data_IF_779524906831
#
_entry.id   IF_779524906831
#
_cell.length_a   1.000
_cell.length_b   1.000
_cell.length_c   1.000
_cell.angle_alpha   90.00
_cell.angle_beta   90.00
_cell.angle_gamma   90.00
#
_symmetry.space_group_name_H-M   'P 1'
#
loop_
_entity.id
_entity.type
_entity.pdbx_description
1 polymer ?
#
# COMPACT_ATOMS: atom_id res chain seq x y z
N UNK A 1 21.71 -54.13 -49.41
CA UNK A 1 22.33 -53.35 -48.82
C UNK A 1 21.50 -52.25 -48.30
N UNK A 2 20.49 -52.34 -46.97
CA UNK A 2 19.40 -51.46 -46.62
C UNK A 2 19.99 -50.30 -46.33
N UNK A 3 20.08 -49.03 -46.40
CA UNK A 3 20.23 -47.55 -45.61
C UNK A 3 19.31 -47.42 -44.95
N UNK A 4 19.16 -47.78 -43.75
CA UNK A 4 18.50 -47.58 -42.26
C UNK A 4 18.83 -45.84 -42.33
N UNK A 5 17.83 -44.97 -42.68
CA UNK A 5 17.96 -43.41 -42.55
C UNK A 5 17.79 -43.61 -40.92
N UNK A 6 19.00 -43.36 -40.09
CA UNK A 6 18.85 -42.65 -38.64
C UNK A 6 18.41 -41.91 -38.37
N UNK A 7 16.65 -41.28 -38.18
CA UNK A 7 16.12 -40.55 -37.93
C UNK A 7 17.04 -39.28 -37.16
N UNK A 8 17.12 -38.35 -37.81
CA UNK A 8 17.88 -37.00 -37.47
C UNK A 8 17.16 -35.98 -36.57
N UNK A 9 17.84 -35.96 -35.36
CA UNK A 9 17.84 -35.29 -34.08
C UNK A 9 18.16 -34.43 -34.15
N UNK A 10 17.46 -33.10 -33.99
CA UNK A 10 18.20 -31.39 -33.76
C UNK A 10 17.05 -30.91 -32.49
N UNK A 11 18.18 -29.93 -31.48
CA UNK A 11 17.61 -29.35 -30.40
C UNK A 11 18.51 -28.13 -30.32
N UNK A 12 17.54 -26.98 -30.10
CA UNK A 12 17.75 -25.55 -30.07
C UNK A 12 17.42 -24.96 -28.59
N UNK A 13 17.98 -24.07 -28.08
CA UNK A 13 17.69 -23.51 -27.11
C UNK A 13 16.51 -22.72 -27.43
N UNK A 14 15.24 -22.17 -26.77
CA UNK A 14 14.65 -21.04 -26.90
C UNK A 14 14.53 -20.04 -25.32
N UNK A 15 14.77 -18.88 -25.52
CA UNK A 15 14.40 -18.14 -24.59
C UNK A 15 13.08 -17.85 -24.71
N UNK A 16 12.40 -17.54 -23.48
CA UNK A 16 11.33 -17.22 -23.55
C UNK A 16 11.13 -16.39 -22.11
N UNK A 17 11.00 -15.00 -22.25
CA UNK A 17 10.85 -14.14 -21.18
C UNK A 17 9.40 -13.57 -21.26
N UNK A 18 9.07 -13.89 -19.08
CA UNK A 18 7.41 -13.41 -19.04
C UNK A 18 7.53 -11.89 -18.71
N UNK A 19 6.79 -11.14 -19.25
CA UNK A 19 6.52 -9.74 -18.44
C UNK A 19 5.35 -9.61 -18.06
N UNK A 20 6.13 -8.78 -16.55
CA UNK A 20 4.89 -8.66 -16.17
C UNK A 20 3.85 -7.48 -16.36
N UNK A 21 2.32 -7.77 -15.93
CA UNK A 21 1.40 -7.35 -16.06
C UNK A 21 0.40 -6.84 -15.19
N UNK A 22 0.32 -5.75 -14.97
CA UNK A 22 -0.96 -5.34 -13.35
C UNK A 22 -1.86 -5.92 -12.77
N UNK A 23 -1.21 -7.38 -12.49
CA UNK A 23 -3.12 -7.93 -12.23
C UNK A 23 -2.69 -8.07 -10.55
N UNK A 24 -1.77 -7.89 -9.92
CA UNK A 24 -2.23 -7.78 -8.75
C UNK A 24 -2.64 -6.15 -7.84
N UNK A 25 -3.19 -5.79 -6.55
CA UNK A 25 -3.55 -4.64 -5.92
C UNK A 25 -3.01 -4.30 -5.05
N UNK A 26 -2.54 -3.40 -4.62
CA UNK A 26 -1.64 -2.33 -3.08
C UNK A 26 -2.78 -3.17 -1.98
N UNK A 27 -2.21 -4.18 -1.26
CA UNK A 27 -2.74 -4.80 0.27
C UNK A 27 -1.71 -4.21 1.17
N UNK A 28 -2.67 -3.92 1.96
CA UNK A 28 -2.37 -3.70 3.64
C UNK A 28 -1.87 -5.31 4.32
N UNK A 29 -1.06 -4.99 5.18
CA UNK A 29 -0.66 -6.10 5.97
C UNK A 29 -1.08 -6.48 6.78
N UNK A 30 -2.10 -5.71 7.57
CA UNK A 30 -3.47 -6.08 8.41
C UNK A 30 -4.98 -5.42 7.47
N UNK A 31 -6.03 -5.98 7.87
CA UNK A 31 -7.49 -5.25 7.90
C UNK A 31 -8.13 -4.26 8.24
N UNK A 32 -7.90 -3.90 9.54
CA UNK A 32 -7.62 -2.88 10.77
C UNK A 32 -6.78 -2.76 11.53
N UNK A 33 -6.73 -1.23 11.94
CA UNK A 33 -5.86 -1.26 12.79
C UNK A 33 -6.18 0.07 14.10
N UNK A 34 -5.66 0.20 14.66
CA UNK A 34 -5.93 0.44 15.86
C UNK A 34 -4.86 1.54 16.45
N UNK A 35 -4.76 2.82 16.70
CA UNK A 35 -3.59 3.64 17.20
C UNK A 35 -5.23 4.77 18.00
N UNK A 36 -3.32 4.91 18.63
CA UNK A 36 -4.03 6.62 19.73
C UNK A 36 -3.26 7.86 19.50
N UNK A 37 -3.44 8.59 19.44
CA UNK A 37 -3.05 10.20 19.77
C UNK A 37 -3.73 11.15 20.97
N UNK A 38 -2.93 12.20 21.30
CA UNK A 38 -3.32 13.16 22.51
C UNK A 38 -4.19 13.97 22.14
N UNK A 39 -5.18 15.00 22.72
CA UNK A 39 -5.70 16.18 22.43
C UNK A 39 -4.57 16.99 22.45
N UNK A 40 -3.31 16.53 22.99
CA UNK A 40 -2.56 18.16 22.80
C UNK A 40 -1.59 17.59 21.80
N UNK A 41 -1.90 16.79 21.10
CA UNK A 41 -0.95 16.90 19.83
C UNK A 41 -0.44 17.84 18.87
N UNK A 42 0.11 18.45 18.88
CA UNK A 42 0.72 19.28 17.78
C UNK A 42 0.55 18.61 16.41
N UNK A 43 0.19 19.72 15.44
CA UNK A 43 0.40 19.47 13.85
C UNK A 43 1.49 18.72 13.57
N UNK A 44 1.29 17.24 12.70
CA UNK A 44 2.20 17.09 12.26
C UNK A 44 3.09 15.60 13.57
N UNK A 45 2.16 15.49 14.74
CA UNK A 45 2.48 14.22 15.39
C UNK A 45 1.89 13.27 15.23
N UNK A 46 2.73 12.18 15.10
CA UNK A 46 2.27 10.69 14.34
C UNK A 46 1.15 9.66 15.37
N UNK A 47 0.18 9.37 14.89
CA UNK A 47 -0.51 8.88 15.50
C UNK A 47 0.33 6.92 16.09
N UNK A 48 0.03 6.90 16.99
CA UNK A 48 0.74 6.13 17.76
C UNK A 48 0.12 4.42 17.80
N UNK A 49 1.14 3.57 17.41
CA UNK A 49 0.60 2.33 17.53
C UNK A 49 -0.06 1.48 16.48
N UNK A 50 0.21 2.65 15.52
CA UNK A 50 -0.18 2.29 13.85
C UNK A 50 1.09 1.56 12.96
N UNK A 51 1.28 0.58 13.04
CA UNK A 51 2.50 -0.91 12.77
C UNK A 51 1.47 -0.65 10.35
N UNK A 52 1.46 0.02 10.03
CA UNK A 52 0.86 -0.20 8.82
C UNK A 52 1.89 -0.60 7.49
N UNK A 53 1.57 -1.57 6.58
CA UNK A 53 2.39 -2.00 5.52
C UNK A 53 1.42 -2.19 4.60
N UNK A 54 1.42 -1.10 3.27
CA UNK A 54 1.14 -1.54 2.57
C UNK A 54 1.95 -2.20 1.33
N UNK A 55 1.55 -3.51 0.26
CA UNK A 55 2.37 -3.72 -1.01
C UNK A 55 2.02 -4.00 -2.11
N UNK A 56 2.29 -3.53 -3.07
CA UNK A 56 1.94 -4.59 -4.60
C UNK A 56 2.74 -5.48 -5.19
N UNK A 57 2.37 -6.74 -5.79
CA UNK A 57 3.27 -7.45 -5.68
C UNK A 57 3.91 -7.69 -7.63
N UNK A 58 3.34 -6.35 -8.05
CA UNK A 58 3.76 -6.24 -9.13
C UNK A 58 5.35 -5.79 -9.56
N UNK A 59 5.92 -5.87 -10.67
CA UNK A 59 7.10 -5.19 -10.58
C UNK A 59 7.36 -3.94 -11.24
N UNK A 60 8.22 -2.92 -10.83
CA UNK A 60 8.28 -2.07 -11.59
C UNK A 60 7.18 -1.17 -11.52
N UNK A 61 6.86 -0.66 -12.77
CA UNK A 61 5.99 1.18 -12.20
C UNK A 61 4.45 -0.30 -12.68
N UNK A 62 4.29 -1.02 -12.30
CA UNK A 62 3.31 -1.76 -12.18
C UNK A 62 2.80 -2.00 -10.72
N UNK A 63 3.95 -2.16 -9.90
CA UNK A 63 3.19 -1.79 -8.04
C UNK A 63 3.11 -0.21 -7.96
N UNK A 64 3.60 0.89 -8.72
CA UNK A 64 3.37 1.91 -8.22
C UNK A 64 1.84 2.31 -7.77
N UNK A 65 2.00 2.97 -6.86
CA UNK A 65 0.38 3.39 -6.05
C UNK A 65 0.28 4.49 -5.18
N UNK A 66 -0.71 5.11 -5.53
CA UNK A 66 -1.03 6.23 -4.61
C UNK A 66 -1.96 5.96 -3.08
N UNK A 67 -1.37 6.61 -2.27
CA UNK A 67 -2.69 6.76 -1.10
C UNK A 67 -3.22 7.91 -0.60
N UNK A 68 -4.57 7.94 -0.02
CA UNK A 68 -5.35 8.63 0.45
C UNK A 68 -6.31 8.36 1.62
N UNK A 69 -6.76 9.00 2.29
CA UNK A 69 -7.29 8.85 3.35
C UNK A 69 -9.08 9.31 2.83
N UNK A 70 -9.81 8.31 3.07
CA UNK A 70 -11.49 8.65 2.96
C UNK A 70 -11.79 8.56 4.44
N UNK A 71 -12.97 9.34 5.01
CA UNK A 71 -13.78 9.82 5.93
C UNK A 71 -14.24 10.90 6.10
N UNK A 72 -15.31 10.77 7.71
CA UNK A 72 -15.41 12.26 7.85
C UNK A 72 -13.80 13.14 8.16
N UNK A 73 -13.03 12.65 8.61
CA UNK A 73 -12.15 13.04 9.75
C UNK A 73 -10.65 12.77 8.24
N UNK A 74 -11.05 12.84 7.80
CA UNK A 74 -9.64 13.12 6.39
C UNK A 74 -9.50 14.79 6.18
N UNK A 75 -9.82 15.20 6.80
CA UNK A 75 -9.62 16.93 7.23
C UNK A 75 -8.48 17.18 8.58
N UNK A 76 -8.84 15.91 9.57
CA UNK A 76 -7.83 15.91 10.41
C UNK A 76 -6.49 15.36 10.60
N UNK A 77 -6.87 14.27 10.03
CA UNK A 77 -5.51 13.44 9.50
C UNK A 77 -5.00 13.05 8.05
N UNK A 78 -3.58 13.16 8.11
CA UNK A 78 -3.22 13.01 6.95
C UNK A 78 -2.04 11.81 6.71
N UNK A 79 -1.98 11.61 5.41
CA UNK A 79 -0.94 10.13 5.13
C UNK A 79 0.42 10.60 4.49
N UNK A 80 1.39 9.61 4.81
CA UNK A 80 2.66 9.47 4.57
C UNK A 80 2.88 8.01 3.97
N UNK A 81 3.70 7.64 3.32
CA UNK A 81 3.41 8.35 1.59
C UNK A 81 3.00 8.55 1.21
N UNK A 82 2.10 9.04 -0.30
CA UNK A 82 1.10 10.27 -0.77
C UNK A 82 1.27 8.86 -2.21
N UNK A 83 2.33 9.10 -2.29
CA UNK A 83 2.84 8.30 -3.62
C UNK A 83 3.89 7.16 -3.58
N UNK A 84 3.74 5.51 -3.91
CA UNK A 84 4.74 4.61 -3.78
C UNK A 84 5.06 4.24 -5.19
N UNK A 85 6.12 4.18 -5.37
CA UNK A 85 7.42 4.03 -6.50
C UNK A 85 7.38 2.77 -6.61
N UNK A 86 6.90 1.91 -5.90
CA UNK A 86 7.35 0.59 -6.39
C UNK A 86 7.29 -0.42 -4.91
N UNK A 87 6.66 -1.45 -5.14
CA UNK A 87 6.88 -2.57 -4.25
C UNK A 87 6.11 -2.28 -2.87
N UNK A 88 6.50 -1.99 -1.87
CA UNK A 88 6.05 -1.89 -0.58
C UNK A 88 6.36 -0.28 0.39
N UNK A 89 5.45 -0.10 1.10
CA UNK A 89 5.51 1.46 1.92
C UNK A 89 5.26 0.93 3.00
N UNK A 90 6.10 1.59 4.27
CA UNK A 90 5.39 1.95 5.52
C UNK A 90 4.47 3.36 5.57
N UNK A 91 3.16 2.98 6.34
CA UNK A 91 2.24 4.06 6.38
C UNK A 91 2.24 4.66 7.16
N UNK A 92 2.92 5.99 7.99
CA UNK A 92 2.09 7.55 8.95
C UNK A 92 1.13 7.87 9.01
N UNK A 93 0.35 7.66 9.76
CA UNK A 93 -0.92 8.79 9.54
C UNK A 93 -0.32 9.49 10.90
N UNK A 94 -0.66 11.20 10.33
CA UNK A 94 -0.47 12.48 11.17
C UNK A 94 -1.42 13.39 11.04
N UNK A 95 -1.69 13.88 12.56
CA UNK A 95 -2.52 14.84 12.66
C UNK A 95 -2.12 16.19 11.63
N UNK A 96 -3.24 16.62 10.84
CA UNK A 96 -3.14 18.33 10.22
C UNK A 96 -4.40 19.59 10.70
N UNK A 97 -4.95 18.79 11.69
CA UNK A 97 -6.12 19.57 12.61
C UNK A 97 -6.19 19.28 13.96
N UNK A 98 -5.10 19.95 14.69
CA UNK A 98 -5.22 19.64 15.85
C UNK A 98 -6.44 20.03 17.12
N UNK A 99 -7.39 21.41 16.82
CA UNK A 99 -8.34 21.96 17.42
C UNK A 99 -9.28 20.86 17.33
N UNK A 100 -9.91 19.89 16.27
CA UNK A 100 -10.69 18.71 16.15
C UNK A 100 -9.92 17.97 17.12
N UNK A 101 -8.62 17.38 17.78
CA UNK A 101 -8.79 16.50 18.80
C UNK A 101 -9.38 16.57 20.28
N UNK A 102 -10.13 17.80 20.56
CA UNK A 102 -10.39 17.99 21.61
C UNK A 102 -11.47 17.30 22.02
N UNK A 103 -11.24 16.66 22.70
CA UNK A 103 -12.26 15.29 23.54
C UNK A 103 -13.41 15.57 24.02
N UNK A 104 -13.63 17.29 24.53
CA UNK A 104 -14.51 17.21 25.32
C UNK A 104 -16.22 18.05 24.45
N UNK A 105 -15.62 17.80 23.18
CA UNK A 105 -16.18 18.81 21.76
C UNK A 105 -16.60 17.68 21.07
N UNK A 106 -16.12 16.63 21.28
CA UNK A 106 -16.28 15.54 19.93
C UNK A 106 -17.46 14.93 20.44
N UNK A 107 -18.45 14.75 19.51
CA UNK A 107 -19.94 14.18 19.53
C UNK A 107 -19.16 12.45 19.15
N UNK A 108 -17.90 11.90 18.77
CA UNK A 108 -17.42 10.91 18.52
C UNK A 108 -15.91 10.72 18.70
N UNK A 109 -15.39 9.95 19.87
CA UNK A 109 -14.22 9.70 20.04
C UNK A 109 -13.76 8.92 19.08
N UNK A 110 -14.15 7.83 18.08
CA UNK A 110 -13.50 7.07 17.03
C UNK A 110 -13.89 7.38 15.96
N UNK A 111 -12.33 8.08 14.86
CA UNK A 111 -12.66 8.26 13.84
C UNK A 111 -11.96 7.28 12.95
N UNK A 112 -12.93 6.91 11.78
CA UNK A 112 -12.99 5.76 10.93
C UNK A 112 -12.00 6.01 9.52
N UNK A 113 -10.63 5.60 9.26
CA UNK A 113 -10.20 6.21 7.86
C UNK A 113 -10.30 4.80 7.16
N UNK A 114 -10.12 4.92 6.18
CA UNK A 114 -9.87 3.98 4.70
C UNK A 114 -9.34 4.44 3.45
N UNK A 115 -8.74 3.70 2.77
CA UNK A 115 -7.61 3.93 1.81
C UNK A 115 -8.55 3.53 0.15
N UNK A 116 -8.33 4.53 -0.22
CA UNK A 116 -8.65 3.68 -2.10
C UNK A 116 -7.42 4.15 -2.77
N UNK A 117 -7.63 3.29 -4.21
CA UNK A 117 -6.84 3.49 -5.35
C UNK A 117 -6.28 4.80 -5.59
#
# INVERSE_FOLDING_TARGET
>A
MMNGSSGAFAETTVQITVLDVNDNRPTFNRQSYSGSISEHAVIHTPVTGLQMEVSDADQGTNSEFRLRLLGDDDSVFDVEPKSVLGGAATVTIFVVDPPALDYETLEKPEKILRFLK
#
